data_IF_930259990794
#
_entry.id   IF_930259990794
#
_cell.length_a   1.000
_cell.length_b   1.000
_cell.length_c   1.000
_cell.angle_alpha   90.00
_cell.angle_beta   90.00
_cell.angle_gamma   90.00
#
_symmetry.space_group_name_H-M   'P 1'
#
loop_
_entity.id
_entity.type
_entity.pdbx_description
1 polymer ?
#
# COMPACT_ATOMS: atom_id res chain seq x y z
N UNK A 1 32.41 8.31 22.80
CA UNK A 1 32.46 7.40 24.03
C UNK A 1 31.99 6.10 24.13
N UNK A 2 32.26 5.11 24.01
CA UNK A 2 30.77 4.01 23.14
C UNK A 2 30.45 3.27 24.43
N UNK A 3 31.26 3.14 25.47
CA UNK A 3 31.45 2.55 26.55
C UNK A 3 31.68 3.43 27.69
N UNK A 4 30.46 4.56 27.76
CA UNK A 4 30.30 5.32 28.79
C UNK A 4 30.43 4.80 29.90
N UNK A 5 29.39 3.58 30.27
CA UNK A 5 28.11 3.29 31.57
C UNK A 5 29.34 2.25 31.81
N UNK A 6 30.60 2.00 31.53
CA UNK A 6 31.95 1.42 32.44
C UNK A 6 32.29 2.14 32.75
N UNK A 7 32.60 3.51 32.82
CA UNK A 7 33.66 4.37 33.29
C UNK A 7 32.97 5.48 34.99
N UNK A 8 34.02 5.56 35.23
CA UNK A 8 33.68 6.37 36.56
C UNK A 8 33.17 7.82 36.20
N UNK A 9 32.69 8.62 37.14
CA UNK A 9 32.19 9.99 36.17
C UNK A 9 33.66 11.06 36.23
N UNK A 10 34.45 10.72 37.00
CA UNK A 10 35.75 11.55 37.07
C UNK A 10 36.21 11.29 35.60
N UNK A 11 36.24 10.01 34.64
CA UNK A 11 36.74 9.39 33.83
C UNK A 11 35.86 10.11 32.59
N UNK A 12 35.02 10.43 32.91
CA UNK A 12 33.48 10.37 31.74
C UNK A 12 33.80 12.43 31.55
N UNK A 13 34.24 13.01 32.88
CA UNK A 13 34.23 14.60 32.85
C UNK A 13 35.68 14.94 32.43
N UNK A 14 36.74 14.11 32.97
CA UNK A 14 37.82 14.62 31.57
C UNK A 14 38.02 13.74 30.62
N UNK A 15 37.46 13.03 30.06
CA UNK A 15 37.44 12.30 28.60
C UNK A 15 36.51 14.11 27.42
N UNK A 16 35.42 13.91 27.73
CA UNK A 16 34.59 15.35 27.07
C UNK A 16 35.48 16.94 27.78
N UNK A 17 35.87 16.99 28.80
CA UNK A 17 36.75 18.27 29.37
C UNK A 17 35.72 18.98 30.03
N UNK A 18 34.66 18.55 30.39
CA UNK A 18 33.29 19.13 30.60
C UNK A 18 33.67 19.53 32.32
N UNK A 19 33.08 20.80 32.84
CA UNK A 19 32.62 20.98 34.04
C UNK A 19 31.65 20.43 34.93
N UNK A 20 32.12 19.81 36.36
CA UNK A 20 30.26 19.26 36.20
C UNK A 20 29.36 20.11 36.71
N UNK A 21 29.89 21.63 37.49
CA UNK A 21 28.97 22.22 37.95
C UNK A 21 28.29 22.98 36.58
N UNK A 22 29.33 23.66 35.37
CA UNK A 22 29.27 24.56 34.66
C UNK A 22 28.89 23.81 33.44
N UNK A 23 29.07 23.17 33.14
CA UNK A 23 29.03 22.42 31.84
C UNK A 23 30.15 22.53 30.83
N UNK A 24 29.58 22.58 29.68
CA UNK A 24 30.64 22.67 28.65
C UNK A 24 30.63 24.10 28.25
N UNK A 25 31.99 24.29 27.57
CA UNK A 25 31.83 26.44 27.47
C UNK A 25 30.67 26.04 26.04
N UNK A 26 30.66 27.56 25.54
CA UNK A 26 30.19 28.11 23.89
C UNK A 26 30.94 27.67 23.14
N UNK A 27 32.22 27.47 23.40
CA UNK A 27 33.50 27.32 22.20
C UNK A 27 33.42 26.01 21.97
N UNK A 28 33.10 25.00 23.17
CA UNK A 28 33.19 23.56 23.29
C UNK A 28 32.16 23.34 22.66
N UNK A 29 31.16 23.83 22.66
CA UNK A 29 29.76 23.60 22.12
C UNK A 29 29.51 23.21 20.68
N UNK A 30 30.24 24.46 20.35
CA UNK A 30 30.66 25.21 18.62
C UNK A 30 31.55 24.08 18.20
N UNK A 31 32.53 24.10 18.99
CA UNK A 31 33.79 22.48 18.23
C UNK A 31 33.23 20.81 18.34
N UNK A 32 32.08 20.75 19.62
CA UNK A 32 31.47 19.46 19.62
C UNK A 32 30.71 19.26 18.04
N UNK A 33 29.89 20.37 17.62
CA UNK A 33 28.80 20.43 16.80
C UNK A 33 29.40 19.87 15.46
N UNK A 34 30.74 21.09 15.69
CA UNK A 34 31.80 20.84 14.37
C UNK A 34 31.93 19.55 13.82
N UNK A 35 32.35 18.86 15.13
CA UNK A 35 33.27 17.61 15.19
C UNK A 35 31.91 16.39 14.96
N UNK A 36 31.01 16.25 15.69
CA UNK A 36 30.11 15.28 16.14
C UNK A 36 28.44 15.18 14.94
N UNK A 37 28.33 16.76 14.77
CA UNK A 37 27.01 17.12 14.08
C UNK A 37 26.29 17.31 14.83
N UNK A 38 24.87 17.85 14.46
CA UNK A 38 23.57 18.34 15.12
C UNK A 38 23.62 16.79 15.78
N UNK A 39 22.61 16.50 17.19
CA UNK A 39 22.16 15.89 17.22
C UNK A 39 20.44 15.05 17.30
N UNK A 40 20.68 15.35 16.14
CA UNK A 40 19.63 14.63 15.14
C UNK A 40 19.67 13.93 14.42
N UNK A 41 18.36 12.58 14.21
CA UNK A 41 18.75 11.55 13.28
C UNK A 41 18.41 12.20 12.21
N UNK A 42 19.11 11.72 11.07
CA UNK A 42 18.62 11.92 9.65
C UNK A 42 17.64 11.35 9.14
N UNK A 43 16.66 12.46 9.10
CA UNK A 43 15.17 12.23 8.41
C UNK A 43 15.24 11.11 7.27
N UNK A 44 14.95 9.67 7.02
CA UNK A 44 14.83 9.02 6.02
C UNK A 44 13.96 10.06 4.96
N UNK A 45 14.16 10.26 3.57
CA UNK A 45 13.79 10.97 2.95
C UNK A 45 11.94 10.24 2.21
N UNK A 46 11.39 10.50 2.74
CA UNK A 46 9.95 9.94 2.79
C UNK A 46 9.99 9.39 1.02
N UNK A 47 9.30 8.55 0.65
CA UNK A 47 8.83 7.96 -0.10
C UNK A 47 7.88 8.95 -0.92
N UNK A 48 8.07 10.10 -1.97
CA UNK A 48 6.84 10.57 -2.39
C UNK A 48 5.64 9.73 -2.68
N UNK A 49 4.52 10.46 -2.68
CA UNK A 49 3.74 10.06 -2.51
C UNK A 49 3.19 9.49 -4.36
N UNK A 50 3.69 9.83 -5.33
CA UNK A 50 4.06 9.55 -6.70
C UNK A 50 4.71 8.51 -6.60
N UNK A 51 5.87 7.91 -6.32
CA UNK A 51 6.78 7.65 -6.01
C UNK A 51 5.68 5.72 -5.39
N UNK A 52 4.88 6.33 -4.22
CA UNK A 52 3.96 5.13 -3.98
C UNK A 52 3.11 4.67 -4.46
N UNK A 53 2.26 5.20 -5.65
CA UNK A 53 1.12 5.32 -6.25
C UNK A 53 2.39 4.05 -7.33
N UNK A 54 2.88 4.71 -7.60
CA UNK A 54 3.58 4.05 -9.18
C UNK A 54 3.77 2.09 -8.39
N UNK A 55 4.53 2.39 -7.23
CA UNK A 55 4.64 0.97 -6.82
C UNK A 55 3.68 0.35 -6.54
N UNK A 56 2.30 0.75 -6.50
CA UNK A 56 1.19 0.23 -6.61
C UNK A 56 0.72 -0.36 -7.77
N UNK A 57 1.22 0.21 -8.93
CA UNK A 57 1.55 -0.14 -10.76
C UNK A 57 2.00 -1.23 -10.83
N UNK A 58 3.32 -1.43 -10.01
CA UNK A 58 4.03 -2.89 -10.36
C UNK A 58 3.63 -4.12 -9.88
N UNK A 59 2.58 -4.03 -9.46
CA UNK A 59 2.04 -5.60 -9.01
C UNK A 59 1.89 -6.02 -10.12
N UNK A 60 1.80 -7.15 -10.16
CA UNK A 60 1.48 -8.22 -11.02
C UNK A 60 0.14 -8.69 -11.40
N UNK A 61 -1.00 -8.59 -10.67
CA UNK A 61 -2.65 -8.69 -10.82
C UNK A 61 -2.33 -7.43 -11.29
N UNK A 62 -2.15 -6.06 -10.68
CA UNK A 62 -2.58 -4.74 -11.47
C UNK A 62 -1.75 -4.81 -13.06
N UNK A 63 -0.51 -5.36 -13.47
CA UNK A 63 -0.37 -5.77 -14.67
C UNK A 63 -1.54 -6.37 -15.72
N UNK A 64 -1.77 -7.45 -14.97
CA UNK A 64 -2.63 -8.18 -15.45
C UNK A 64 -4.46 -7.76 -16.11
N UNK A 65 -4.50 -6.89 -14.91
CA UNK A 65 -5.73 -6.06 -14.66
C UNK A 65 -5.86 -4.96 -16.03
N UNK A 66 -4.72 -4.30 -16.23
CA UNK A 66 -3.85 -3.40 -17.26
C UNK A 66 -4.10 -3.74 -18.58
N UNK A 67 -3.43 -4.62 -19.08
CA UNK A 67 -3.35 -5.88 -20.00
C UNK A 67 -5.07 -6.25 -20.40
N UNK A 68 -5.64 -6.43 -19.61
CA UNK A 68 -6.71 -7.13 -19.92
C UNK A 68 -7.84 -5.74 -20.09
N UNK A 69 -7.96 -4.49 -19.43
CA UNK A 69 -8.44 -3.56 -19.95
C UNK A 69 -7.48 -2.79 -21.38
N UNK A 70 -6.45 -2.83 -21.09
CA UNK A 70 -6.26 -2.40 -22.57
C UNK A 70 -6.78 -3.42 -24.10
N UNK A 71 -6.66 -4.26 -24.18
CA UNK A 71 -7.61 -5.48 -24.87
C UNK A 71 -8.67 -5.02 -24.55
N UNK A 72 -9.62 -5.07 -23.80
CA UNK A 72 -11.26 -4.53 -23.66
C UNK A 72 -11.10 -3.02 -24.57
N UNK A 73 -10.23 -2.35 -24.34
CA UNK A 73 -10.36 -1.01 -25.40
C UNK A 73 -10.25 -1.25 -26.31
N UNK A 74 -9.56 -1.98 -26.86
CA UNK A 74 -9.12 -2.32 -28.38
C UNK A 74 -10.16 -3.14 -28.86
N UNK A 75 -10.43 -3.85 -28.25
CA UNK A 75 -11.60 -5.00 -28.84
C UNK A 75 -13.22 -4.43 -28.99
N UNK A 76 -13.16 -2.93 -27.99
CA UNK A 76 -14.70 -2.55 -27.75
C UNK A 76 -14.65 -1.65 -29.58
N UNK A 77 -13.34 -1.20 -29.98
CA UNK A 77 -13.47 -0.86 -31.33
C UNK A 77 -13.92 -1.47 -32.60
N UNK A 78 -13.56 -2.89 -32.32
CA UNK A 78 -13.52 -4.07 -33.31
C UNK A 78 -14.87 -5.23 -33.40
N UNK A 79 -15.44 -5.01 -32.23
CA UNK A 79 -16.56 -6.14 -32.05
C UNK A 79 -17.99 -5.36 -31.12
N UNK A 80 -18.54 -4.23 -31.85
CA UNK A 80 -20.05 -3.77 -31.43
C UNK A 80 -21.33 -4.56 -32.01
N UNK A 81 -21.05 -6.08 -32.16
CA UNK A 81 -21.63 -7.00 -32.88
C UNK A 81 -21.80 -8.35 -31.85
N UNK A 82 -21.36 -8.85 -30.79
CA UNK A 82 -21.37 -9.97 -30.64
C UNK A 82 -21.93 -10.21 -29.36
N UNK A 83 -22.52 -9.03 -28.72
CA UNK A 83 -23.49 -9.04 -27.62
C UNK A 83 -24.80 -9.21 -27.59
N UNK A 84 -25.04 -8.55 -29.01
CA UNK A 84 -26.69 -8.67 -29.94
C UNK A 84 -27.04 -10.18 -30.45
N UNK A 85 -25.86 -10.81 -30.74
CA UNK A 85 -26.22 -12.32 -31.33
C UNK A 85 -26.61 -13.31 -30.29
N UNK A 86 -25.92 -13.41 -28.67
CA UNK A 86 -26.04 -14.35 -28.14
C UNK A 86 -27.72 -13.99 -26.96
N UNK A 87 -28.23 -12.80 -27.21
CA UNK A 87 -29.30 -12.67 -26.35
C UNK A 87 -30.54 -12.69 -27.50
N UNK A 88 -30.49 -12.83 -28.70
CA UNK A 88 -31.99 -13.02 -29.94
C UNK A 88 -31.82 -14.22 -29.80
N UNK A 89 -30.50 -15.13 -30.16
CA UNK A 89 -30.09 -16.85 -29.90
C UNK A 89 -31.47 -17.40 -28.52
N UNK A 90 -31.21 -16.90 -27.49
CA UNK A 90 -32.03 -17.62 -27.06
C UNK A 90 -33.36 -17.57 -26.28
N UNK A 91 -34.30 -17.02 -27.07
CA UNK A 91 -35.66 -16.53 -27.26
C UNK A 91 -36.68 -17.80 -27.88
N UNK A 92 -36.04 -18.44 -28.54
CA UNK A 92 -36.05 -19.15 -29.65
C UNK A 92 -36.47 -20.48 -29.26
N UNK A 93 -36.05 -21.17 -28.08
CA UNK A 93 -36.23 -22.21 -27.29
C UNK A 93 -37.18 -22.58 -26.95
N UNK A 94 -37.55 -21.49 -26.22
CA UNK A 94 -38.38 -21.56 -24.69
C UNK A 94 -40.35 -21.36 -25.22
N UNK A 95 -40.37 -22.02 -26.52
CA UNK A 95 -41.68 -21.97 -27.07
C UNK A 95 -42.56 -23.27 -26.95
N UNK A 96 -41.98 -24.29 -26.15
CA UNK A 96 -42.24 -25.96 -26.26
C UNK A 96 -43.00 -26.47 -25.25
N UNK A 97 -42.53 -25.62 -24.15
CA UNK A 97 -42.55 -26.34 -22.66
C UNK A 97 -42.46 -25.54 -21.43
N UNK A 98 -43.95 -24.58 -21.19
CA UNK A 98 -44.21 -24.05 -19.76
C UNK A 98 -45.04 -25.31 -19.08
N UNK A 99 -44.32 -25.16 -18.29
CA UNK A 99 -44.83 -25.58 -16.54
C UNK A 99 -43.76 -25.19 -15.66
N UNK A 100 -44.72 -24.03 -15.46
CA UNK A 100 -44.06 -22.50 -14.91
C UNK A 100 -43.72 -23.15 -13.11
N UNK A 101 -42.53 -22.93 -13.26
CA UNK A 101 -41.89 -22.72 -11.58
C UNK A 101 -41.97 -21.61 -11.64
N UNK A 102 -42.33 -20.94 -10.80
CA UNK A 102 -42.58 -19.01 -10.63
C UNK A 102 -41.67 -19.06 -9.57
N UNK A 103 -40.72 -18.15 -9.15
CA UNK A 103 -39.71 -17.69 -8.02
C UNK A 103 -40.62 -18.40 -6.47
N UNK A 104 -42.09 -17.45 -6.76
CA UNK A 104 -42.31 -17.91 -5.33
C UNK A 104 -42.44 -19.52 -4.85
N UNK A 105 -42.79 -20.28 -5.68
CA UNK A 105 -42.53 -21.75 -5.23
C UNK A 105 -41.45 -22.16 -4.99
N UNK A 106 -39.99 -21.44 -5.55
CA UNK A 106 -38.89 -21.89 -4.96
C UNK A 106 -38.91 -21.24 -3.48
N UNK A 107 -38.87 -20.15 -3.63
CA UNK A 107 -38.92 -19.88 -2.02
C UNK A 107 -39.57 -20.36 -1.22
N UNK A 108 -40.79 -20.73 -1.03
CA UNK A 108 -42.01 -21.74 -0.60
C UNK A 108 -41.03 -23.06 0.40
N UNK A 109 -40.38 -23.69 -1.20
CA UNK A 109 -39.73 -25.19 -0.96
C UNK A 109 -38.81 -24.63 0.01
N UNK A 110 -37.66 -23.50 -0.07
CA UNK A 110 -36.28 -22.83 0.72
C UNK A 110 -37.09 -22.86 2.18
N UNK A 111 -38.04 -22.00 2.64
CA UNK A 111 -38.79 -21.70 3.68
C UNK A 111 -39.10 -22.98 4.57
N UNK A 112 -39.48 -24.44 3.75
CA UNK A 112 -39.76 -25.55 4.67
C UNK A 112 -38.57 -26.56 5.08
N UNK A 113 -37.23 -25.88 4.64
CA UNK A 113 -35.91 -26.71 4.98
C UNK A 113 -35.20 -26.44 6.32
N UNK A 114 -36.10 -25.48 6.75
CA UNK A 114 -35.85 -25.03 8.22
C UNK A 114 -36.88 -25.48 9.53
#
# INVERSE_FOLDING_TARGET
>A
MDNAHEKTVDEVLKYFSADQDKGLSPDQVKRNQEKYGPNELPAEEGKSIWQLVLEQFDDLLVKILLLAAIISFVSIESDVGYVSRVATSGERATSGRAHEATWPTFMSAAAQLN
#
